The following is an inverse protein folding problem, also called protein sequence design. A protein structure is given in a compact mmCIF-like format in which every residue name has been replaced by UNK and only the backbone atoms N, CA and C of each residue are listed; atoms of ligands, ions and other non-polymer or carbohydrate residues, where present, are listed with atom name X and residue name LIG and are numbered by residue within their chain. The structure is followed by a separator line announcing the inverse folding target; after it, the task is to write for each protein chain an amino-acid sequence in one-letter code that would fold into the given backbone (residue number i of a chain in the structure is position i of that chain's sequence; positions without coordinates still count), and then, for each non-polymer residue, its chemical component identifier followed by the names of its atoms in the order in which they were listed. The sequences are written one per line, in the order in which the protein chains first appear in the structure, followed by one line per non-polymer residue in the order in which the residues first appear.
data_IF_740211648884
#
_entry.id   IF_740211648884
#
_cell.length_a   1.000
_cell.length_b   1.000
_cell.length_c   1.000
_cell.angle_alpha   90.00
_cell.angle_beta   90.00
_cell.angle_gamma   90.00
#
_symmetry.space_group_name_H-M   'P 1'
#
loop_
_entity.id
_entity.type
_entity.pdbx_description
1 polymer ?
#
# COMPACT_ATOMS: atom_id res chain seq x y z
N UNK A 1 -42.90 -4.55 -10.08
CA UNK A 1 -42.06 -5.52 -10.36
C UNK A 1 -41.13 -5.79 -8.68
N UNK A 2 -41.77 -6.31 -7.63
CA UNK A 2 -41.16 -6.80 -6.61
C UNK A 2 -40.46 -8.61 -6.75
N UNK A 3 -39.19 -8.11 -7.50
CA UNK A 3 -38.21 -9.60 -7.15
C UNK A 3 -38.69 -10.18 -6.18
N UNK A 4 -38.94 -11.09 -5.47
CA UNK A 4 -38.86 -12.07 -4.94
C UNK A 4 -37.37 -12.50 -4.51
N UNK A 5 -36.18 -12.25 -3.74
CA UNK A 5 -35.41 -12.82 -3.64
C UNK A 5 -35.64 -14.47 -3.38
N UNK A 6 -36.45 -15.42 -3.89
CA UNK A 6 -36.22 -16.96 -3.49
C UNK A 6 -34.95 -17.14 -3.66
N UNK A 7 -34.36 -17.13 -2.44
CA UNK A 7 -32.96 -18.07 -2.10
C UNK A 7 -33.53 -19.02 -0.77
N UNK A 8 -33.63 -19.84 -2.05
CA UNK A 8 -33.48 -21.69 -1.28
C UNK A 8 -32.27 -21.95 -1.18
N UNK A 9 -32.28 -21.37 0.50
CA UNK A 9 -30.97 -21.69 1.23
C UNK A 9 -31.09 -23.24 1.44
N UNK A 10 -30.67 -23.93 1.31
CA UNK A 10 -30.73 -25.37 1.86
C UNK A 10 -30.13 -24.91 3.36
N UNK A 11 -30.58 -25.54 4.50
CA UNK A 11 -30.27 -25.61 5.62
C UNK A 11 -28.63 -25.50 5.98
N UNK A 12 -28.32 -26.60 5.21
CA UNK A 12 -26.53 -26.96 5.37
C UNK A 12 -26.21 -25.81 4.87
N UNK A 13 -26.13 -24.82 3.81
CA UNK A 13 -25.68 -23.90 3.58
C UNK A 13 -26.15 -22.45 3.94
N UNK A 14 -26.86 -22.45 5.15
CA UNK A 14 -27.20 -20.99 5.32
C UNK A 14 -25.70 -20.53 6.43
N UNK A 15 -25.60 -21.10 6.98
CA UNK A 15 -24.63 -21.09 7.90
C UNK A 15 -22.92 -20.25 7.29
N UNK A 16 -22.93 -21.07 6.16
CA UNK A 16 -21.43 -21.08 5.50
C UNK A 16 -22.04 -19.31 5.00
N UNK A 17 -22.93 -19.02 4.60
CA UNK A 17 -23.41 -18.01 3.72
C UNK A 17 -23.71 -16.87 4.48
N UNK A 18 -24.08 -16.94 5.63
CA UNK A 18 -24.08 -15.97 6.74
C UNK A 18 -22.63 -15.65 7.50
N UNK A 19 -21.83 -16.66 7.30
CA UNK A 19 -20.48 -16.27 7.90
C UNK A 19 -19.26 -15.51 6.79
N UNK A 20 -19.84 -15.90 5.84
CA UNK A 20 -18.93 -15.55 4.45
C UNK A 20 -19.78 -13.70 4.41
N UNK A 21 -20.49 -13.61 4.37
CA UNK A 21 -21.25 -12.42 4.84
C UNK A 21 -20.82 -11.10 5.59
N UNK A 22 -20.95 -11.97 7.36
CA UNK A 22 -20.11 -11.47 8.26
C UNK A 22 -18.69 -11.35 7.72
N UNK A 23 -17.83 -11.91 6.94
CA UNK A 23 -16.75 -11.98 7.11
C UNK A 23 -15.94 -10.52 5.96
N UNK A 24 -17.08 -10.54 4.55
CA UNK A 24 -16.98 -9.25 3.64
C UNK A 24 -17.20 -8.59 4.73
N UNK A 25 -18.18 -8.29 5.68
CA UNK A 25 -18.76 -6.87 6.11
C UNK A 25 -17.41 -6.62 7.20
N UNK A 26 -16.75 -7.62 7.56
CA UNK A 26 -15.53 -7.31 8.55
C UNK A 26 -14.35 -6.41 8.37
N UNK A 27 -14.43 -7.33 6.58
CA UNK A 27 -13.05 -6.97 5.39
C UNK A 27 -13.36 -5.36 5.42
N UNK A 28 -14.75 -5.14 4.98
CA UNK A 28 -14.89 -3.81 4.43
C UNK A 28 -14.83 -2.94 5.72
N UNK A 29 -15.28 -2.99 7.02
CA UNK A 29 -15.11 -2.53 7.87
C UNK A 29 -13.55 -2.16 8.47
N UNK A 30 -12.17 -3.13 8.44
CA UNK A 30 -11.36 -3.01 8.33
C UNK A 30 -10.47 -1.81 7.42
N UNK A 31 -11.13 -1.99 6.15
CA UNK A 31 -10.89 -0.97 5.16
C UNK A 31 -10.94 0.36 5.45
N UNK A 32 -12.12 0.37 6.20
CA UNK A 32 -12.47 1.71 6.60
C UNK A 32 -11.96 2.38 7.31
N UNK A 33 -11.16 1.70 8.32
CA UNK A 33 -10.23 2.13 9.60
C UNK A 33 -8.94 2.30 9.06
N UNK A 34 -8.43 1.92 7.80
CA UNK A 34 -7.43 2.50 7.03
C UNK A 34 -7.17 3.87 6.98
N UNK A 35 -5.34 4.46 7.13
CA UNK A 35 -5.53 5.81 6.59
C UNK A 35 -6.01 5.72 5.08
N UNK A 36 -6.22 6.94 4.64
CA UNK A 36 -6.96 7.11 3.34
C UNK A 36 -5.58 6.57 2.03
N UNK A 37 -4.35 6.86 2.44
CA UNK A 37 -3.17 6.65 1.58
C UNK A 37 -2.84 5.06 1.54
N UNK A 38 -3.15 4.48 2.24
CA UNK A 38 -2.96 2.89 2.52
C UNK A 38 -4.52 1.81 1.96
N UNK A 39 -5.63 3.08 2.04
CA UNK A 39 -7.04 2.56 1.95
C UNK A 39 -7.64 2.49 0.63
N UNK A 40 -6.79 3.18 -0.41
CA UNK A 40 -7.03 3.40 -1.38
C UNK A 40 -6.11 2.04 -2.46
N UNK A 41 -4.90 2.00 -2.01
CA UNK A 41 -4.07 0.45 -2.47
C UNK A 41 -4.92 -0.38 -2.04
N UNK A 42 -5.46 -0.82 -0.64
CA UNK A 42 -5.73 -2.27 -0.24
C UNK A 42 -6.91 -2.17 -1.00
N UNK A 43 -8.30 -1.09 -1.08
CA UNK A 43 -8.97 -1.41 -2.18
C UNK A 43 -8.81 -1.73 -3.48
N UNK A 44 -7.92 -1.26 -4.35
CA UNK A 44 -7.68 -1.46 -5.61
C UNK A 44 -7.07 -3.17 -5.95
N UNK A 45 -6.41 -3.87 -4.75
CA UNK A 45 -6.10 -4.79 -5.32
C UNK A 45 -7.15 -5.72 -4.35
N UNK A 46 -8.52 -5.74 -4.40
CA UNK A 46 -9.66 -6.04 -4.22
C UNK A 46 -9.56 -7.34 -3.28
N UNK A 47 -9.24 -7.09 -2.11
CA UNK A 47 -8.63 -8.34 -1.09
C UNK A 47 -9.87 -9.31 -0.46
N UNK A 48 -10.15 -10.54 -0.84
CA UNK A 48 -10.90 -11.49 -0.43
C UNK A 48 -11.56 -12.05 1.11
N UNK A 49 -10.64 -11.62 1.80
CA UNK A 49 -10.06 -11.63 3.30
C UNK A 49 -9.52 -10.35 3.89
N UNK A 50 -9.51 -10.87 5.72
CA UNK A 50 -9.02 -9.80 6.20
C UNK A 50 -7.22 -9.98 6.18
N UNK A 51 -7.22 -11.09 6.40
CA UNK A 51 -6.13 -11.64 6.01
C UNK A 51 -5.00 -10.83 5.26
N UNK A 52 -5.54 -10.59 3.82
CA UNK A 52 -5.09 -9.96 2.47
C UNK A 52 -5.57 -8.96 2.96
N UNK A 53 -6.29 -7.92 3.47
CA UNK A 53 -6.05 -7.20 3.65
C UNK A 53 -4.85 -6.62 4.47
N UNK A 54 -4.30 -7.32 5.97
CA UNK A 54 -3.83 -6.82 6.34
C UNK A 54 -2.12 -6.72 5.96
N UNK A 55 -2.02 -7.95 4.94
CA UNK A 55 -0.74 -8.13 4.39
C UNK A 55 -0.67 -7.12 3.33
N UNK A 56 -1.31 -6.42 2.27
CA UNK A 56 -1.55 -5.60 1.53
C UNK A 56 -1.27 -4.49 2.46
N UNK A 57 -2.12 -4.34 3.58
CA UNK A 57 -1.47 -2.66 3.99
C UNK A 57 0.01 -3.00 4.40
N UNK A 58 0.38 -4.09 5.36
CA UNK A 58 1.73 -4.07 5.65
C UNK A 58 2.89 -3.90 4.81
N UNK A 59 2.75 -4.08 3.62
CA UNK A 59 3.40 -3.96 2.26
C UNK A 59 3.54 -2.90 1.89
N UNK A 60 2.18 -2.10 2.16
CA UNK A 60 2.38 -0.59 1.80
C UNK A 60 2.86 0.00 2.53
N UNK A 61 2.82 -0.11 4.26
CA UNK A 61 3.44 0.61 5.58
C UNK A 61 4.95 0.67 5.47
N UNK A 62 5.60 -0.85 4.64
CA UNK A 62 6.69 -1.35 4.37
C UNK A 62 7.33 -0.02 3.58
N UNK A 63 6.85 0.10 2.40
CA UNK A 63 6.99 0.50 1.04
C UNK A 63 6.83 2.34 1.24
N UNK A 64 6.55 2.72 2.37
CA UNK A 64 6.40 4.00 2.68
C UNK A 64 7.41 4.47 4.02
N UNK A 65 7.50 3.65 4.57
CA UNK A 65 8.87 3.87 5.44
C UNK A 65 10.14 3.95 4.71
N UNK A 66 9.93 3.39 3.81
CA UNK A 66 11.53 3.63 2.79
C UNK A 66 11.53 5.18 2.21
N UNK A 67 11.24 6.09 2.68
CA UNK A 67 11.46 7.27 1.85
C UNK A 67 13.50 7.36 2.53
N UNK A 68 13.63 7.68 1.31
CA UNK A 68 15.17 8.02 0.88
C UNK A 68 15.81 8.77 1.69
N UNK A 69 16.44 8.61 3.07
CA UNK A 69 17.59 9.38 4.21
C UNK A 69 18.63 9.22 4.15
N UNK A 70 19.22 8.75 3.10
CA UNK A 70 20.84 8.07 2.56
C UNK A 70 21.74 8.69 1.32
N UNK A 71 21.02 8.80 0.35
CA UNK A 71 21.96 9.31 -0.57
C UNK A 71 22.09 10.92 -1.06
N UNK A 72 22.18 11.87 -0.14
CA UNK A 72 22.61 12.99 0.04
C UNK A 72 23.55 13.71 0.87
N UNK A 73 24.63 13.11 1.14
CA UNK A 73 25.77 14.08 1.50
C UNK A 73 27.33 12.77 1.35
N UNK A 74 27.96 12.45 0.16
CA UNK A 74 29.06 12.56 0.04
C UNK A 74 29.67 12.50 -1.91
N UNK A 75 28.69 14.25 -2.28
CA UNK A 75 29.97 14.47 -3.63
C UNK A 75 30.87 15.61 -2.63
N UNK A 76 31.69 14.99 -2.34
CA UNK A 76 32.99 16.28 -2.13
C UNK A 76 33.26 16.75 -3.54
N UNK A 77 33.43 18.06 -3.31
CA UNK A 77 34.09 18.77 -4.17
C UNK A 77 35.60 18.28 -4.75
N UNK A 78 35.62 18.05 -5.69
CA UNK A 78 37.17 17.62 -6.04
C UNK A 78 37.69 19.08 -6.53
N UNK A 79 38.83 19.39 -5.51
CA UNK A 79 39.43 20.79 -5.48
C UNK A 79 40.00 20.86 -7.15
N UNK A 80 39.26 21.79 -7.48
CA UNK A 80 39.63 22.13 -9.38
C UNK A 80 41.81 22.44 -8.71
N UNK A 81 42.60 21.77 -9.67
CA UNK A 81 43.76 22.22 -10.20
C UNK A 81 43.74 23.63 -10.13
N UNK A 82 44.29 24.43 -9.50
CA UNK A 82 44.32 25.84 -10.38
C UNK A 82 45.18 26.24 -11.36
N UNK A 83 44.95 26.06 -12.64
CA UNK A 83 46.56 26.39 -13.82
C UNK A 83 46.86 27.06 -13.38
N UNK A 84 48.25 27.30 -13.39
CA UNK A 84 49.45 28.05 -13.09
C UNK A 84 49.40 28.63 -14.31
N UNK A 85 48.94 30.21 -14.66
CA UNK A 85 49.49 30.77 -15.56
C UNK A 85 50.74 30.84 -15.98
N UNK A 86 51.74 30.67 -17.44
CA UNK A 86 52.68 30.70 -17.62
C UNK A 86 53.27 32.41 -17.60
N UNK A 87 53.97 32.84 -16.88
CA UNK A 87 54.52 34.21 -16.74
C UNK A 87 55.41 34.14 -18.01
N UNK A 88 55.08 35.29 -18.95
CA UNK A 88 55.83 35.54 -19.77
C UNK A 88 57.28 36.07 -19.30
N UNK A 89 58.78 35.62 -19.77
CA UNK A 89 59.74 36.01 -19.78
C UNK A 89 60.17 37.37 -20.71
N UNK A 90 59.99 38.30 -20.42
CA UNK A 90 60.72 39.55 -21.14
C UNK A 90 62.21 39.83 -21.50
#
# INVERSE_FOLDING_TARGET
LRRKFDAHIRKEGLADWLMNGVDNLLCKHFILGMKPEIRQRVKYDHPATIEQAKEIARRQEESMEEDPKEIVAKVEPTPTPLVQNPQPLS
#
